data_IF_336093485992
#
_entry.id   IF_336093485992
#
_cell.length_a   1.000
_cell.length_b   1.000
_cell.length_c   1.000
_cell.angle_alpha   90.00
_cell.angle_beta   90.00
_cell.angle_gamma   90.00
#
_symmetry.space_group_name_H-M   'P 1'
#
loop_
_entity.id
_entity.type
_entity.pdbx_description
1 polymer ?
#
# COMPACT_ATOMS: atom_id res chain seq x y z
N UNK A 1 10.76 14.95 -6.97
CA UNK A 1 10.53 13.71 -6.54
C UNK A 1 11.80 13.80 -5.12
N UNK A 2 11.16 13.43 -4.09
CA UNK A 2 11.20 13.51 -3.07
C UNK A 2 11.31 12.04 -3.13
N UNK A 3 12.15 11.02 -2.64
CA UNK A 3 12.03 9.71 -2.28
C UNK A 3 11.68 9.81 -0.88
N UNK A 4 10.08 8.88 -0.60
CA UNK A 4 10.91 8.80 0.99
C UNK A 4 10.95 7.67 1.58
N UNK A 5 12.53 7.61 1.32
CA UNK A 5 13.23 6.33 2.24
C UNK A 5 14.92 7.45 2.22
N UNK A 6 14.65 6.99 3.62
CA UNK A 6 16.65 6.95 4.60
C UNK A 6 17.06 8.11 4.53
N UNK A 7 16.74 9.34 4.59
CA UNK A 7 17.11 9.94 4.75
C UNK A 7 17.01 10.25 6.10
N UNK A 8 16.20 10.46 7.29
CA UNK A 8 15.95 11.07 8.38
C UNK A 8 17.02 9.85 9.39
N UNK A 9 17.41 8.61 9.31
CA UNK A 9 17.31 8.25 10.23
C UNK A 9 19.32 7.75 10.30
N UNK A 10 19.89 8.80 9.59
CA UNK A 10 21.28 9.02 10.09
C UNK A 10 21.62 10.42 11.31
N UNK A 11 22.19 9.93 12.28
CA UNK A 11 22.61 11.34 12.99
C UNK A 11 23.83 12.18 12.67
N UNK A 12 24.04 12.47 11.05
CA UNK A 12 25.42 13.83 10.85
C UNK A 12 24.58 14.84 10.78
N UNK A 13 24.59 16.11 11.44
CA UNK A 13 24.91 17.54 11.55
C UNK A 13 24.80 17.76 9.70
N UNK A 14 22.84 18.16 10.04
CA UNK A 14 22.86 19.13 8.75
C UNK A 14 22.52 20.84 9.30
N UNK A 15 23.44 21.41 8.63
CA UNK A 15 23.30 22.42 9.41
C UNK A 15 21.52 23.78 9.35
N UNK A 16 21.92 24.11 10.65
CA UNK A 16 20.38 24.15 11.22
C UNK A 16 19.55 25.31 10.70
N UNK A 17 19.71 26.00 9.94
CA UNK A 17 19.50 28.02 8.88
C UNK A 17 19.02 27.22 7.53
N UNK A 18 19.48 26.39 6.88
CA UNK A 18 18.32 26.05 5.65
C UNK A 18 17.50 25.18 6.13
N UNK A 19 17.36 24.20 7.16
CA UNK A 19 16.03 23.42 7.14
C UNK A 19 15.17 23.87 8.07
N UNK A 20 15.11 25.23 8.53
CA UNK A 20 13.85 26.05 9.38
C UNK A 20 12.89 26.18 8.12
N UNK A 21 13.38 27.07 7.38
CA UNK A 21 12.69 27.18 6.25
C UNK A 21 11.95 26.31 5.54
N UNK A 22 12.37 25.39 5.38
CA UNK A 22 11.78 24.14 4.46
C UNK A 22 10.88 23.58 5.18
N UNK A 23 11.37 23.16 6.76
CA UNK A 23 10.13 22.47 7.36
C UNK A 23 8.72 23.71 7.70
N UNK A 24 9.37 24.87 7.64
CA UNK A 24 7.97 25.64 7.60
C UNK A 24 7.19 26.01 6.12
N UNK A 25 7.78 25.58 5.32
CA UNK A 25 7.19 25.96 3.94
C UNK A 25 6.41 24.25 3.97
N UNK A 26 6.92 22.98 4.24
CA UNK A 26 6.28 21.63 4.19
C UNK A 26 4.76 21.80 5.21
N UNK A 27 4.81 22.14 6.39
CA UNK A 27 4.27 22.50 7.76
C UNK A 27 2.97 23.29 6.92
N UNK A 28 3.26 24.41 6.09
CA UNK A 28 2.47 25.36 5.38
C UNK A 28 1.40 24.47 4.02
N UNK A 29 2.12 22.98 3.69
CA UNK A 29 1.28 22.50 2.93
C UNK A 29 0.90 21.79 3.26
N UNK A 30 0.66 21.28 4.87
CA UNK A 30 -0.03 20.80 5.53
C UNK A 30 0.29 19.32 5.97
N UNK A 31 2.30 19.06 5.84
CA UNK A 31 2.83 17.73 6.58
C UNK A 31 2.62 18.00 8.18
N UNK A 32 2.73 17.39 8.82
CA UNK A 32 2.74 16.92 10.48
C UNK A 32 3.76 16.76 10.72
N UNK A 33 4.88 18.04 10.74
CA UNK A 33 6.39 17.65 11.29
C UNK A 33 6.35 18.53 12.40
N UNK A 34 6.64 17.55 13.34
CA UNK A 34 6.94 17.95 15.25
C UNK A 34 9.00 18.22 15.09
N UNK A 35 8.76 19.29 16.50
CA UNK A 35 10.50 19.61 16.42
C UNK A 35 10.22 18.57 17.77
N UNK A 36 11.67 17.71 17.56
CA UNK A 36 12.32 16.53 18.60
C UNK A 36 13.36 17.26 19.20
N UNK A 37 13.42 18.26 20.60
CA UNK A 37 14.90 18.24 21.15
C UNK A 37 15.83 17.51 20.86
N UNK A 38 16.78 18.31 20.75
CA UNK A 38 18.41 17.53 20.09
C UNK A 38 18.03 16.29 19.38
N UNK A 39 17.13 16.22 18.64
CA UNK A 39 17.20 15.14 17.42
C UNK A 39 16.48 15.88 16.04
N UNK A 40 16.20 16.96 15.93
CA UNK A 40 15.50 17.53 15.06
C UNK A 40 14.34 17.64 14.95
N UNK A 41 13.86 17.35 13.37
CA UNK A 41 12.46 17.02 12.98
C UNK A 41 12.17 15.64 12.29
N UNK A 42 11.02 15.81 13.40
CA UNK A 42 10.27 14.01 12.76
C UNK A 42 8.98 14.00 11.75
N UNK A 43 8.80 14.11 10.67
CA UNK A 43 7.56 13.76 9.86
C UNK A 43 6.47 12.58 10.16
N UNK A 44 5.62 13.18 11.20
CA UNK A 44 4.39 12.19 11.25
C UNK A 44 3.63 11.83 10.19
N UNK A 45 3.30 10.37 10.01
CA UNK A 45 2.28 10.50 8.78
C UNK A 45 0.44 10.80 9.32
N UNK A 46 -0.21 10.70 8.41
CA UNK A 46 -1.36 11.23 8.55
C UNK A 46 -1.79 9.39 9.37
N UNK A 47 -2.85 9.76 10.02
CA UNK A 47 -3.54 8.25 10.60
C UNK A 47 -3.89 7.18 9.97
N UNK A 48 -4.26 7.59 8.72
CA UNK A 48 -4.43 6.59 7.48
C UNK A 48 -3.71 6.57 6.65
N UNK A 49 -2.52 7.06 6.97
CA UNK A 49 -1.17 6.81 5.72
C UNK A 49 -0.44 5.18 5.44
N UNK A 50 -0.83 4.95 4.41
CA UNK A 50 -0.21 3.74 4.15
C UNK A 50 1.08 3.21 3.29
N UNK A 51 1.82 4.55 3.86
CA UNK A 51 3.50 4.90 3.46
C UNK A 51 4.14 3.38 3.27
N UNK A 52 5.01 3.48 3.06
CA UNK A 52 6.01 2.10 3.02
C UNK A 52 6.69 2.09 4.27
N UNK A 53 6.89 3.19 4.60
CA UNK A 53 7.32 2.96 6.67
C UNK A 53 6.51 2.62 7.57
N UNK A 54 5.59 3.17 7.73
CA UNK A 54 3.88 2.56 8.14
C UNK A 54 4.12 1.07 8.01
N UNK A 55 3.64 0.67 6.34
CA UNK A 55 3.99 -1.04 6.39
C UNK A 55 4.50 -1.40 7.57
N UNK A 56 6.32 -1.02 6.75
CA UNK A 56 7.37 -1.72 7.00
C UNK A 56 7.79 -1.97 8.61
N UNK A 57 7.32 -0.75 9.72
CA UNK A 57 6.91 -0.99 11.07
C UNK A 57 6.31 -2.34 11.72
N UNK A 58 5.56 -3.13 11.18
CA UNK A 58 4.39 -3.65 11.01
C UNK A 58 4.47 -5.30 10.58
N UNK A 59 5.41 -5.24 9.52
CA UNK A 59 5.61 -5.86 8.72
C UNK A 59 6.10 -7.42 8.85
N UNK A 60 5.29 -8.29 9.11
CA UNK A 60 6.13 -9.70 9.42
C UNK A 60 6.52 -10.61 8.47
N UNK A 61 6.03 -10.65 7.37
CA UNK A 61 6.19 -11.18 6.59
C UNK A 61 7.43 -11.10 5.64
N UNK A 62 8.32 -12.40 5.16
CA UNK A 62 9.73 -12.38 5.02
C UNK A 62 9.77 -12.13 3.41
N UNK A 63 9.07 -12.63 2.75
CA UNK A 63 8.73 -12.72 1.29
C UNK A 63 7.51 -11.05 0.48
N UNK A 64 6.77 -11.20 1.61
CA UNK A 64 5.96 -10.15 0.98
C UNK A 64 5.97 -8.56 1.01
N UNK A 65 6.05 -7.57 0.16
CA UNK A 65 6.24 -6.31 0.74
C UNK A 65 7.69 -6.50 0.58
N UNK A 66 8.57 -7.01 0.80
CA UNK A 66 10.04 -6.18 -0.02
C UNK A 66 10.61 -5.03 -0.58
N UNK A 67 9.65 -5.28 -1.66
CA UNK A 67 9.73 -3.81 -2.26
C UNK A 67 8.40 -3.67 -2.23
N UNK A 68 8.20 -2.12 -1.84
CA UNK A 68 7.18 -1.38 -1.75
C UNK A 68 6.93 -0.20 -2.47
N UNK A 69 6.59 -0.10 -3.86
CA UNK A 69 5.67 0.83 -4.34
C UNK A 69 5.12 1.62 -4.37
N UNK A 70 5.06 2.96 -4.00
CA UNK A 70 4.02 3.90 -3.34
C UNK A 70 3.38 4.93 -4.22
N UNK A 71 2.48 5.26 -4.22
CA UNK A 71 1.78 6.75 -5.21
C UNK A 71 0.84 7.17 -4.56
N UNK A 72 0.66 8.82 -4.41
CA UNK A 72 -0.15 9.36 -3.55
C UNK A 72 -1.62 8.82 -4.41
N UNK A 73 -1.24 9.45 -5.83
CA UNK A 73 -2.15 9.02 -6.47
C UNK A 73 -1.90 8.04 -7.99
N UNK A 74 -2.67 7.54 -8.64
CA UNK A 74 -2.36 6.25 -9.51
C UNK A 74 -3.62 6.10 -10.43
N UNK A 75 -3.63 5.88 -11.59
CA UNK A 75 -5.08 5.04 -12.69
C UNK A 75 -5.25 3.50 -11.99
N UNK A 76 -4.62 2.95 -11.60
CA UNK A 76 -4.66 1.99 -11.09
C UNK A 76 -3.19 0.85 -10.53
N UNK A 77 -3.47 0.44 -9.17
CA UNK A 77 -2.34 -0.23 -8.74
C UNK A 77 -2.27 -1.60 -9.72
N UNK A 78 -3.34 -2.13 -9.73
CA UNK A 78 -3.11 -3.41 -10.58
C UNK A 78 -2.49 -3.22 -12.40
N UNK A 79 -2.79 -1.81 -13.00
CA UNK A 79 -2.26 -1.51 -14.24
C UNK A 79 -0.49 -1.48 -13.21
N UNK A 80 -0.35 -0.87 -12.57
CA UNK A 80 1.14 -0.85 -12.17
C UNK A 80 1.79 -2.41 -12.06
N UNK A 81 1.45 -2.74 -11.18
CA UNK A 81 1.84 -4.44 -11.29
C UNK A 81 1.71 -5.38 -12.35
N UNK A 82 0.51 -4.98 -12.92
CA UNK A 82 0.93 -5.71 -14.37
C UNK A 82 2.34 -5.56 -15.11
N UNK A 83 2.38 -4.02 -15.45
CA UNK A 83 3.38 -3.67 -16.27
C UNK A 83 4.61 -4.16 -15.04
N UNK A 84 5.00 -4.23 -14.07
CA UNK A 84 6.33 -4.59 -13.47
C UNK A 84 6.16 -6.03 -13.87
N UNK A 85 5.19 -7.01 -13.75
CA UNK A 85 5.09 -8.26 -13.77
C UNK A 85 5.83 -8.77 -15.08
N UNK A 86 5.64 -7.68 -16.32
CA UNK A 86 6.78 -8.01 -17.18
C UNK A 86 8.17 -7.61 -17.19
N UNK A 87 8.51 -6.94 -16.05
CA UNK A 87 9.83 -6.94 -16.04
C UNK A 87 10.87 -8.10 -15.48
N UNK A 88 11.88 -8.02 -15.59
CA UNK A 88 12.88 -8.97 -15.06
C UNK A 88 11.93 -9.61 -13.86
N UNK A 89 12.88 -10.94 -12.90
CA UNK A 89 12.07 -11.00 -11.74
C UNK A 89 13.07 -10.53 -10.86
N UNK A 90 14.66 -9.92 -11.15
CA UNK A 90 15.22 -8.95 -9.87
C UNK A 90 15.39 -7.70 -9.75
N UNK A 91 14.58 -6.86 -10.86
CA UNK A 91 13.36 -5.54 -10.57
C UNK A 91 12.51 -5.83 -9.58
N UNK A 92 11.71 -6.58 -10.41
CA UNK A 92 9.85 -6.53 -9.70
C UNK A 92 10.23 -7.73 -9.09
N UNK A 93 10.17 -8.54 -7.95
CA UNK A 93 10.80 -9.64 -7.55
C UNK A 93 8.76 -10.24 -7.24
N UNK A 94 9.00 -11.39 -6.65
CA UNK A 94 7.54 -11.86 -6.38
C UNK A 94 7.40 -11.67 -4.99
N UNK A 95 6.54 -10.74 -4.83
CA UNK A 95 5.42 -10.51 -3.44
C UNK A 95 5.88 -8.94 -3.30
N UNK A 96 6.24 -8.20 -4.16
CA UNK A 96 6.56 -6.78 -4.63
C UNK A 96 4.69 -6.10 -4.54
N UNK A 97 4.73 -5.09 -3.66
CA UNK A 97 3.55 -4.88 -3.13
C UNK A 97 3.39 -2.89 -4.37
N UNK A 98 2.47 -2.59 -4.40
CA UNK A 98 2.19 -1.50 -5.28
C UNK A 98 0.68 -1.28 -4.12
N UNK A 99 1.12 0.01 -3.65
CA UNK A 99 0.06 1.00 -2.84
C UNK A 99 -0.08 2.18 -3.44
N UNK A 100 -1.37 2.65 -3.44
CA UNK A 100 -2.07 3.95 -3.58
C UNK A 100 -2.72 4.81 -2.44
N UNK A 101 -2.63 5.62 -2.86
CA UNK A 101 -3.68 6.57 -1.47
C UNK A 101 -5.31 6.67 -2.58
N UNK A 102 -4.98 7.09 -3.98
CA UNK A 102 -5.75 7.06 -4.68
C UNK A 102 -6.11 6.45 -6.08
N UNK A 103 -6.92 5.87 -6.09
CA UNK A 103 -7.06 5.33 -7.64
C UNK A 103 -8.02 6.16 -8.53
N UNK A 104 -7.57 6.55 -9.74
CA UNK A 104 -8.35 7.78 -10.09
C UNK A 104 -9.27 6.86 -11.20
N UNK A 105 -9.13 5.76 -12.12
CA UNK A 105 -10.28 4.50 -12.85
C UNK A 105 -9.00 3.23 -11.91
N UNK A 106 -9.93 2.86 -10.73
CA UNK A 106 -9.62 1.75 -10.15
C UNK A 106 -10.30 0.66 -10.44
N UNK A 107 -10.71 -0.51 -10.57
CA UNK A 107 -10.93 -2.03 -11.60
C UNK A 107 -11.54 -2.64 -10.65
N UNK A 108 -12.68 -3.21 -11.50
CA UNK A 108 -13.36 -4.82 -10.58
C UNK A 108 -13.43 -5.53 -12.02
N UNK A 109 -13.77 -6.67 -11.46
CA UNK A 109 -14.60 -7.79 -12.19
C UNK A 109 -15.85 -7.25 -13.34
N UNK A 110 -15.41 -7.61 -14.48
CA UNK A 110 -16.76 -7.31 -15.61
C UNK A 110 -16.43 -6.07 -16.16
N UNK A 111 -15.14 -5.42 -16.05
CA UNK A 111 -15.41 -4.02 -16.09
C UNK A 111 -16.11 -2.59 -15.38
N UNK A 112 -16.40 -3.24 -13.90
CA UNK A 112 -17.26 -2.64 -12.84
C UNK A 112 -15.71 -1.97 -12.50
N UNK A 113 -16.15 -0.55 -12.50
CA UNK A 113 -15.17 0.47 -11.60
C UNK A 113 -15.20 0.44 -9.97
N UNK A 114 -13.88 0.32 -9.52
CA UNK A 114 -13.85 0.63 -7.99
C UNK A 114 -13.65 1.96 -7.64
N UNK A 115 -14.49 2.81 -7.10
CA UNK A 115 -14.36 4.04 -6.38
C UNK A 115 -14.27 4.29 -4.89
N UNK A 116 -13.15 4.91 -4.36
CA UNK A 116 -12.74 5.22 -3.27
C UNK A 116 -12.56 7.06 -3.14
N UNK A 117 -12.81 7.50 -1.96
CA UNK A 117 -12.39 8.90 -1.67
C UNK A 117 -10.56 8.79 -1.34
N UNK A 118 -9.69 9.63 -1.29
CA UNK A 118 -7.97 9.67 -0.97
C UNK A 118 -8.15 9.31 0.63
N UNK A 119 -7.34 8.35 1.16
CA UNK A 119 -7.38 8.39 2.63
C UNK A 119 -8.55 7.23 3.11
N UNK A 120 -9.81 6.75 2.34
CA UNK A 120 -11.26 5.59 2.86
C UNK A 120 -10.79 4.58 2.96
N UNK A 121 -9.51 4.00 1.87
CA UNK A 121 -9.61 2.57 1.81
C UNK A 121 -7.97 2.63 1.63
N UNK A 122 -7.64 1.05 1.68
CA UNK A 122 -6.07 0.72 1.23
C UNK A 122 -6.50 -0.07 -0.19
N UNK A 123 -5.99 0.56 -1.13
CA UNK A 123 -5.82 0.59 -2.25
C UNK A 123 -4.56 0.04 -2.80
N UNK A 124 -4.10 -1.37 -2.73
CA UNK A 124 -3.13 -2.47 -3.09
C UNK A 124 -3.08 -3.66 -4.46
N UNK A 125 -2.24 -3.55 -4.85
CA UNK A 125 -1.82 -4.92 -5.49
C UNK A 125 -0.34 -5.83 -5.31
N UNK A 126 -0.49 -6.49 -5.04
CA UNK A 126 0.32 -7.70 -4.90
C UNK A 126 1.53 -8.90 -6.25
N UNK A 127 2.42 -8.21 -6.56
CA UNK A 127 2.45 -9.18 -7.31
C UNK A 127 3.09 -10.80 -7.20
N UNK A 128 2.32 -11.26 -7.96
CA UNK A 128 2.68 -13.15 -7.68
C UNK A 128 3.98 -13.50 -8.30
N UNK A 129 4.49 -14.52 -8.77
CA UNK A 129 5.42 -14.82 -9.65
C UNK A 129 5.15 -16.40 -9.16
N UNK A 130 4.05 -16.87 -9.07
CA UNK A 130 4.09 -18.20 -8.51
C UNK A 130 4.69 -19.39 -9.70
N UNK A 131 5.54 -20.12 -9.20
CA UNK A 131 6.42 -21.53 -10.33
C UNK A 131 5.41 -22.66 -10.45
N UNK A 132 5.31 -23.31 -11.49
CA UNK A 132 4.28 -24.64 -11.37
C UNK A 132 3.41 -24.13 -11.06
N UNK A 133 2.17 -23.16 -10.79
CA UNK A 133 1.16 -23.04 -10.87
C UNK A 133 0.05 -22.71 -12.63
N UNK A 134 -0.32 -23.55 -12.85
CA UNK A 134 -1.31 -23.78 -14.07
C UNK A 134 -2.00 -22.43 -14.21
N UNK A 135 -2.38 -21.61 -14.92
CA UNK A 135 -3.38 -20.63 -15.19
C UNK A 135 -4.67 -21.10 -14.71
N UNK A 136 -5.63 -21.97 -14.81
CA UNK A 136 -6.63 -22.46 -14.33
C UNK A 136 -6.21 -22.54 -13.02
N UNK A 137 -5.76 -23.10 -12.19
CA UNK A 137 -4.88 -22.74 -10.88
C UNK A 137 -4.82 -21.83 -10.00
N UNK A 138 -4.91 -20.47 -10.92
CA UNK A 138 -5.01 -19.26 -10.26
C UNK A 138 -5.60 -18.87 -9.21
N UNK A 139 -6.79 -19.49 -9.91
CA UNK A 139 -8.30 -18.96 -9.08
C UNK A 139 -8.37 -19.10 -7.73
N UNK A 140 -7.31 -20.40 -6.81
CA UNK A 140 -6.98 -20.34 -5.77
C UNK A 140 -6.21 -19.37 -4.96
N UNK A 141 -5.32 -19.01 -5.78
CA UNK A 141 -4.90 -17.44 -5.13
C UNK A 141 -5.95 -16.33 -4.91
N UNK A 142 -6.87 -16.42 -5.54
CA UNK A 142 -8.00 -15.11 -4.75
C UNK A 142 -8.51 -15.51 -3.75
N UNK A 143 -8.63 -16.93 -3.16
CA UNK A 143 -9.66 -17.68 -2.38
C UNK A 143 -8.66 -17.57 -1.19
N UNK A 144 -7.23 -17.70 -1.35
CA UNK A 144 -6.39 -17.44 -0.31
C UNK A 144 -6.26 -16.37 0.32
N UNK A 145 -5.98 -15.50 -0.61
CA UNK A 145 -6.04 -14.04 -0.73
C UNK A 145 -7.52 -13.29 0.21
N UNK A 146 -8.51 -13.43 -0.14
CA UNK A 146 -9.82 -13.64 0.51
C UNK A 146 -10.10 -14.43 2.15
N UNK A 147 -9.62 -15.43 2.08
CA UNK A 147 -9.36 -16.05 4.08
C UNK A 147 -8.35 -14.79 4.55
N UNK A 148 -6.99 -14.39 3.84
CA UNK A 148 -6.14 -13.26 4.39
C UNK A 148 -6.72 -12.21 4.71
N UNK A 149 -7.05 -11.88 3.91
CA UNK A 149 -8.08 -10.10 4.31
C UNK A 149 -9.44 -10.19 5.02
N UNK A 150 -10.32 -11.59 4.97
CA UNK A 150 -11.09 -11.77 6.14
C UNK A 150 -10.82 -11.97 7.25
N UNK A 151 -9.56 -13.00 7.86
CA UNK A 151 -9.15 -13.04 9.09
C UNK A 151 -8.35 -11.51 9.68
N UNK A 152 -7.46 -10.87 8.70
CA UNK A 152 -7.27 -9.45 9.26
C UNK A 152 -8.43 -8.79 9.52
N UNK A 153 -9.49 -8.33 8.66
CA UNK A 153 -10.51 -7.77 9.34
C UNK A 153 -10.96 -8.15 10.71
N UNK A 154 -11.34 -9.66 10.83
CA UNK A 154 -11.74 -9.87 11.91
C UNK A 154 -10.25 -9.53 12.81
N UNK A 155 -9.82 -9.58 12.82
CA UNK A 155 -8.37 -9.17 13.76
C UNK A 155 -8.57 -7.64 14.65
N UNK A 156 -9.44 -7.17 13.49
CA UNK A 156 -9.19 -5.71 13.93
C UNK A 156 -10.72 -5.45 14.43
N UNK A 157 -11.71 -6.52 14.50
CA UNK A 157 -12.85 -6.49 15.41
C UNK A 157 -14.09 -6.39 14.04
N UNK A 158 -13.75 -6.19 12.87
CA UNK A 158 -15.20 -6.24 12.02
C UNK A 158 -15.44 -7.78 11.76
N UNK A 159 -16.64 -8.26 11.57
CA UNK A 159 -17.61 -9.01 11.37
C UNK A 159 -17.32 -9.31 10.13
N UNK A 160 -16.00 -9.74 9.47
CA UNK A 160 -16.35 -10.31 7.83
C UNK A 160 -16.09 -11.17 7.61
N UNK A 161 -17.27 -11.27 5.98
CA UNK A 161 -17.27 -12.63 5.85
C UNK A 161 -16.76 -12.66 4.40
N UNK A 162 -16.59 -13.93 3.85
CA UNK A 162 -16.47 -14.05 2.18
C UNK A 162 -17.49 -14.22 1.55
N UNK A 163 -17.84 -13.45 0.60
CA UNK A 163 -18.84 -13.65 -0.19
C UNK A 163 -18.06 -14.03 -1.87
N UNK A 164 -18.12 -15.06 -2.03
CA UNK A 164 -17.29 -16.23 -2.86
C UNK A 164 -17.91 -15.12 -4.75
N UNK A 165 -16.95 -14.98 -5.41
CA UNK A 165 -15.77 -15.95 -5.32
C UNK A 165 -14.77 -14.63 -4.96
N UNK A 166 -15.23 -13.57 -5.07
CA UNK A 166 -13.76 -12.43 -5.03
C UNK A 166 -14.07 -11.54 -3.93
N UNK A 167 -15.37 -11.17 -3.22
CA UNK A 167 -15.74 -10.11 -2.15
C UNK A 167 -15.19 -10.37 -0.69
N UNK A 168 -15.46 -9.91 0.26
CA UNK A 168 -15.33 -9.27 1.70
C UNK A 168 -16.58 -8.26 1.89
N UNK A 169 -17.44 -9.08 2.58
CA UNK A 169 -18.52 -8.29 3.19
C UNK A 169 -18.40 -7.97 4.71
N UNK A 170 -18.98 -7.19 5.38
CA UNK A 170 -19.14 -6.97 6.70
C UNK A 170 -20.60 -6.28 6.75
N UNK A 171 -21.38 -6.72 7.74
CA UNK A 171 -23.08 -6.28 8.16
C UNK A 171 -23.59 -6.31 6.36
N UNK A 172 -23.70 -6.87 5.38
CA UNK A 172 -24.11 -7.16 4.76
C UNK A 172 -23.66 -6.10 3.21
N UNK A 173 -22.43 -5.32 3.81
CA UNK A 173 -22.22 -4.17 2.96
C UNK A 173 -20.19 -4.94 2.44
N UNK A 174 -19.83 -4.25 0.95
CA UNK A 174 -19.12 -4.65 0.68
C UNK A 174 -17.85 -4.39 1.21
N UNK A 175 -17.18 -4.83 1.80
CA UNK A 175 -15.56 -4.37 2.77
C UNK A 175 -14.64 -4.25 1.48
N UNK A 176 -14.08 -5.41 0.95
CA UNK A 176 -12.70 -5.30 0.21
C UNK A 176 -13.69 -6.13 -1.30
N UNK A 177 -12.64 -6.01 -2.67
CA UNK A 177 -13.00 -6.68 -4.06
C UNK A 177 -11.56 -7.21 -3.96
N UNK A 178 -11.50 -8.53 -4.57
CA UNK A 178 -10.29 -9.05 -4.98
C UNK A 178 -10.48 -9.24 -6.60
N UNK A 179 -9.05 -9.05 -7.24
CA UNK A 179 -9.07 -8.88 -8.85
C UNK A 179 -7.70 -9.02 -9.23
N UNK A 180 -7.89 -10.58 -9.27
CA UNK A 180 -6.76 -11.26 -10.18
C UNK A 180 -6.88 -10.63 -11.85
N UNK A 181 -5.94 -10.51 -12.19
CA UNK A 181 -5.04 -10.33 -13.48
C UNK A 181 -3.86 -10.76 -13.69
#
# INVERSE_FOLDING_TARGET
>A
VVGAGGWWDRPRGVAVTGGWRTVCALRADGYNIVSVPRRGYHLKPPENAVWPSCIRAHLKAKWIAQRIDYYDATGSTNRIARALGSEDASAAPHGTLVIADEQESGRGRMTRSWISKKGDAVLMSLLLRPQNTAPDEAAVLVQVTALAVCEACRSLGAPALIKWPNDIVADGLKLCGILLE
#
